data_IF_436405188011
#
_entry.id   IF_436405188011
#
_cell.length_a   1.000
_cell.length_b   1.000
_cell.length_c   1.000
_cell.angle_alpha   90.00
_cell.angle_beta   90.00
_cell.angle_gamma   90.00
#
_symmetry.space_group_name_H-M   'P 1'
#
loop_
_entity.id
_entity.type
_entity.pdbx_description
1 polymer ?
#
# COMPACT_ATOMS: atom_id res chain seq x y z
N UNK A 1 19.72 10.22 3.19
CA UNK A 1 19.35 11.50 3.47
C UNK A 1 17.48 10.97 3.27
N UNK A 2 17.09 11.19 4.58
CA UNK A 2 15.45 11.48 4.21
C UNK A 2 15.17 13.00 4.20
N UNK A 3 14.63 13.32 3.06
CA UNK A 3 14.36 14.72 2.98
C UNK A 3 13.00 14.79 4.07
N UNK A 4 13.16 15.81 4.76
CA UNK A 4 12.05 16.23 6.29
C UNK A 4 11.33 17.79 5.62
N UNK A 5 10.80 17.27 4.42
CA UNK A 5 9.90 17.99 3.63
C UNK A 5 8.42 18.22 4.15
N UNK A 6 7.64 18.96 4.51
CA UNK A 6 6.43 19.19 5.55
C UNK A 6 5.12 19.05 4.21
N UNK A 7 4.58 18.04 4.40
CA UNK A 7 3.22 17.82 3.26
C UNK A 7 2.53 18.63 4.45
N UNK A 8 1.87 19.80 3.65
CA UNK A 8 0.76 20.38 4.13
C UNK A 8 -0.77 20.56 3.49
N UNK A 9 -1.89 19.56 4.41
CA UNK A 9 -3.30 19.65 3.83
C UNK A 9 -3.47 20.38 4.60
N UNK A 10 -4.69 21.57 3.97
CA UNK A 10 -5.37 22.29 5.41
C UNK A 10 -6.90 21.78 4.82
N UNK A 11 -7.73 21.13 5.63
CA UNK A 11 -9.25 21.06 5.57
C UNK A 11 -9.94 22.07 5.97
N UNK A 12 -10.61 22.63 5.97
CA UNK A 12 -12.07 23.43 6.06
C UNK A 12 -13.58 22.15 6.50
N UNK A 13 -14.04 22.46 8.06
CA UNK A 13 -15.48 22.23 7.82
C UNK A 13 -16.65 23.08 7.29
N UNK A 14 -17.07 22.39 6.61
CA UNK A 14 -18.50 23.29 6.16
C UNK A 14 -19.79 22.96 6.69
N UNK A 15 -20.81 24.35 6.71
CA UNK A 15 -22.00 24.20 7.45
C UNK A 15 -22.85 22.81 7.94
N UNK A 16 -22.59 21.65 6.61
CA UNK A 16 -23.37 21.04 6.15
C UNK A 16 -22.38 20.07 7.26
N UNK A 17 -21.05 20.20 7.97
CA UNK A 17 -20.55 18.95 8.67
C UNK A 17 -19.47 17.97 7.81
N UNK A 18 -19.67 18.50 6.26
CA UNK A 18 -18.53 17.79 5.66
C UNK A 18 -17.30 18.86 5.94
N UNK A 19 -16.08 18.02 5.22
CA UNK A 19 -14.37 18.02 5.11
C UNK A 19 -14.45 18.39 3.86
N UNK A 20 -14.00 19.68 3.15
CA UNK A 20 -13.32 19.90 1.99
C UNK A 20 -11.68 20.44 2.12
N UNK A 21 -10.70 19.63 1.14
CA UNK A 21 -9.76 19.85 1.31
C UNK A 21 -9.69 21.68 0.61
N UNK A 22 -8.47 22.23 0.94
CA UNK A 22 -8.78 24.14 0.96
C UNK A 22 -7.45 24.45 0.56
N UNK A 23 -6.29 23.84 0.77
CA UNK A 23 -4.66 23.79 0.29
C UNK A 23 -4.06 22.38 0.45
N UNK A 24 -3.90 21.99 -1.10
CA UNK A 24 -2.69 21.31 -0.74
C UNK A 24 -1.63 21.59 -1.48
N UNK A 25 -0.40 22.26 -0.85
CA UNK A 25 0.79 22.74 -0.85
C UNK A 25 1.50 21.73 -1.51
N UNK A 26 1.93 21.40 -2.55
CA UNK A 26 2.91 20.41 -3.31
C UNK A 26 4.18 21.64 -3.69
N UNK A 27 4.34 21.96 -2.70
CA UNK A 27 6.39 22.78 -2.63
C UNK A 27 7.07 21.78 -3.02
N UNK A 28 6.98 20.76 -4.08
CA UNK A 28 7.91 20.03 -4.25
C UNK A 28 8.94 20.79 -5.51
N UNK A 29 9.18 22.07 -5.53
CA UNK A 29 9.77 22.47 -6.72
C UNK A 29 10.93 21.97 -7.27
N UNK A 30 10.89 21.21 -6.67
CA UNK A 30 12.44 19.94 -7.00
C UNK A 30 11.87 18.40 -7.47
N UNK A 31 10.84 17.80 -7.43
CA UNK A 31 10.69 16.84 -7.28
C UNK A 31 9.31 16.47 -7.82
N UNK A 32 9.25 16.96 -9.23
CA UNK A 32 8.07 16.08 -10.12
C UNK A 32 7.99 14.62 -9.45
N UNK A 33 6.52 14.47 -8.76
CA UNK A 33 6.34 12.71 -8.95
C UNK A 33 5.94 12.16 -10.14
N UNK A 34 7.33 12.75 -11.03
CA UNK A 34 7.64 11.86 -12.60
C UNK A 34 8.41 10.49 -12.13
N UNK A 35 7.65 9.63 -13.19
CA UNK A 35 8.21 7.93 -12.92
C UNK A 35 7.91 6.83 -11.59
N UNK A 36 7.29 7.06 -10.61
CA UNK A 36 6.87 6.57 -9.31
C UNK A 36 5.88 5.90 -9.89
N UNK A 37 5.81 4.49 -9.93
CA UNK A 37 4.78 3.39 -10.00
C UNK A 37 4.04 3.54 -8.57
N UNK A 38 3.11 3.80 -8.95
CA UNK A 38 2.44 4.15 -7.27
C UNK A 38 2.33 2.61 -6.32
N UNK A 39 2.27 1.34 -7.56
CA UNK A 39 2.49 -0.31 -7.05
C UNK A 39 3.82 -0.63 -6.76
N UNK A 40 4.81 0.64 -6.44
CA UNK A 40 5.72 0.03 -6.44
C UNK A 40 6.32 -0.14 -4.57
N UNK A 41 5.07 0.65 -3.88
CA UNK A 41 4.93 0.47 -2.70
C UNK A 41 4.23 -0.87 -2.34
N UNK A 42 4.25 -1.52 -1.37
CA UNK A 42 3.32 -2.31 -0.94
C UNK A 42 1.84 -2.17 -0.22
N UNK A 43 1.63 -0.88 0.05
CA UNK A 43 0.45 -0.73 0.64
C UNK A 43 -0.29 0.17 -0.17
N UNK A 44 -0.16 -0.06 -1.64
CA UNK A 44 -0.74 0.98 -2.05
C UNK A 44 -1.31 -0.35 -3.89
N UNK A 45 -0.92 -1.65 -3.38
CA UNK A 45 -1.26 -2.78 -4.20
C UNK A 45 -2.69 -3.20 -3.50
N UNK A 46 -3.92 -3.01 -3.66
CA UNK A 46 -5.18 -3.73 -3.15
C UNK A 46 -5.21 -5.06 -2.81
N UNK A 47 -5.43 -5.28 -1.77
CA UNK A 47 -5.71 -6.62 -1.14
C UNK A 47 -7.05 -6.97 -0.26
N UNK A 48 -8.21 -7.65 -0.76
CA UNK A 48 -9.08 -7.65 0.48
C UNK A 48 -8.96 -8.56 1.56
N UNK A 49 -9.99 -7.89 2.91
CA UNK A 49 -10.06 -8.53 3.87
C UNK A 49 -9.60 -10.57 4.14
N UNK A 50 -10.60 -11.10 3.00
CA UNK A 50 -10.23 -12.44 2.42
C UNK A 50 -8.81 -13.10 2.26
N UNK A 51 -8.84 -12.18 0.78
CA UNK A 51 -7.33 -12.45 0.45
C UNK A 51 -5.90 -11.99 1.67
N UNK A 52 -6.03 -11.26 2.54
CA UNK A 52 -5.19 -11.48 3.49
C UNK A 52 -5.43 -12.71 4.64
N UNK A 53 -6.46 -12.83 4.83
CA UNK A 53 -6.33 -13.60 5.33
C UNK A 53 -6.23 -15.31 5.30
N UNK A 54 -6.21 -15.48 3.29
CA UNK A 54 -5.84 -16.28 2.98
C UNK A 54 -3.86 -16.03 2.66
N UNK A 55 -3.26 -15.30 2.62
CA UNK A 55 -2.00 -15.18 2.72
C UNK A 55 -1.66 -15.66 4.28
N UNK A 56 -2.24 -14.85 5.26
CA UNK A 56 -1.53 -15.33 6.80
C UNK A 56 -1.56 -17.13 6.74
N UNK A 57 -2.85 -18.10 6.14
CA UNK A 57 -3.18 -18.80 6.40
C UNK A 57 -1.85 -19.75 5.70
N UNK A 58 -1.25 -19.77 4.60
CA UNK A 58 -0.63 -20.06 3.77
C UNK A 58 0.73 -19.99 3.83
N UNK A 59 1.21 -18.20 4.21
CA UNK A 59 2.39 -18.18 5.41
C UNK A 59 2.85 -19.09 6.44
N UNK A 60 1.95 -19.28 7.28
CA UNK A 60 1.75 -19.93 8.20
C UNK A 60 1.85 -21.62 8.10
N UNK A 61 1.29 -22.46 7.12
CA UNK A 61 0.75 -23.58 7.27
C UNK A 61 1.70 -24.18 5.98
N UNK A 62 2.23 -23.46 4.79
CA UNK A 62 2.46 -24.05 3.75
C UNK A 62 4.20 -23.48 3.81
N UNK A 63 5.37 -24.29 2.99
CA UNK A 63 6.47 -24.53 2.87
C UNK A 63 7.01 -23.90 1.28
N UNK A 64 5.95 -22.72 1.13
CA UNK A 64 5.66 -22.43 -0.19
C UNK A 64 6.78 -21.07 -0.23
N UNK A 65 7.33 -20.53 -1.40
CA UNK A 65 8.18 -19.48 -1.44
C UNK A 65 6.81 -18.19 -1.32
N UNK A 66 7.60 -16.82 -0.63
CA UNK A 66 6.70 -15.84 -0.93
C UNK A 66 6.08 -15.71 -2.22
N UNK A 67 6.81 -15.63 -3.31
CA UNK A 67 6.74 -15.41 -4.73
C UNK A 67 5.49 -16.61 -5.33
N UNK A 68 5.66 -17.99 -4.58
CA UNK A 68 4.68 -18.46 -4.68
C UNK A 68 3.18 -18.38 -4.16
N UNK A 69 3.59 -17.68 -2.98
CA UNK A 69 2.04 -17.37 -1.73
C UNK A 69 1.72 -16.30 -3.31
N UNK A 70 2.25 -15.22 -3.25
CA UNK A 70 1.82 -14.10 -3.61
C UNK A 70 1.17 -14.35 -5.68
N UNK A 71 1.97 -15.43 -6.39
CA UNK A 71 1.17 -16.14 -7.38
C UNK A 71 0.08 -16.51 -7.43
N UNK A 72 -0.84 -17.39 -6.09
CA UNK A 72 -1.67 -17.78 -5.71
C UNK A 72 -2.53 -17.01 -5.60
N UNK A 73 -2.48 -16.16 -4.91
CA UNK A 73 -3.34 -14.61 -4.77
C UNK A 73 -3.67 -13.97 -5.92
N UNK A 74 -2.63 -13.33 -6.29
CA UNK A 74 -2.79 -13.03 -7.89
C UNK A 74 -3.77 -13.82 -8.72
N UNK A 75 -3.51 -15.15 -8.22
CA UNK A 75 -4.12 -15.84 -9.91
C UNK A 75 -6.02 -15.86 -9.10
N UNK A 76 -5.92 -16.33 -8.12
CA UNK A 76 -6.79 -16.75 -6.92
C UNK A 76 -8.28 -15.41 -7.05
N UNK A 77 -7.48 -14.18 -6.67
CA UNK A 77 -8.31 -12.79 -6.40
C UNK A 77 -8.04 -11.40 -7.60
N UNK A 78 -7.36 -11.88 -8.75
CA UNK A 78 -6.93 -10.92 -9.62
C UNK A 78 -5.95 -9.78 -9.24
N UNK A 79 -5.23 -9.86 -8.06
CA UNK A 79 -4.04 -9.05 -7.16
C UNK A 79 -2.91 -9.18 -8.18
N UNK A 80 -1.83 -7.79 -7.84
CA UNK A 80 -0.63 -7.97 -8.54
C UNK A 80 0.19 -8.04 -7.83
N UNK A 81 0.48 -8.35 -6.52
CA UNK A 81 1.48 -8.55 -5.58
C UNK A 81 2.49 -9.46 -6.15
N UNK A 82 3.92 -8.97 -5.26
CA UNK A 82 5.21 -9.58 -5.22
C UNK A 82 5.48 -10.19 -4.20
N UNK A 83 6.13 -10.99 -3.98
CA UNK A 83 6.87 -11.77 -2.88
C UNK A 83 6.85 -10.82 -1.68
N UNK A 84 7.63 -9.62 -1.67
CA UNK A 84 8.04 -8.20 -0.88
C UNK A 84 6.81 -8.21 -0.77
N UNK A 85 5.63 -8.12 -0.69
CA UNK A 85 4.67 -7.48 -0.20
C UNK A 85 3.91 -8.62 0.39
N UNK A 86 3.70 -9.95 0.56
CA UNK A 86 3.54 -10.68 1.08
C UNK A 86 4.51 -10.69 2.66
N UNK A 87 5.73 -10.87 2.51
CA UNK A 87 6.57 -10.83 3.64
C UNK A 87 6.85 -9.44 4.72
N UNK A 88 5.83 -8.16 3.90
CA UNK A 88 5.49 -7.16 4.57
C UNK A 88 4.55 -7.03 5.38
N UNK A 89 3.73 -7.70 5.02
CA UNK A 89 2.19 -7.94 5.50
C UNK A 89 2.19 -9.03 6.71
N UNK A 90 3.38 -9.89 5.89
CA UNK A 90 3.50 -11.13 7.02
C UNK A 90 4.45 -11.33 7.82
N UNK A 91 5.35 -10.35 8.31
CA UNK A 91 6.70 -10.14 9.07
C UNK A 91 6.40 -10.46 10.31
N UNK A 92 5.56 -9.76 11.15
CA UNK A 92 4.99 -10.62 12.52
C UNK A 92 4.53 -12.31 12.89
N UNK A 93 4.30 -12.80 11.29
CA UNK A 93 4.21 -14.16 11.36
C UNK A 93 5.30 -15.33 11.50
N UNK A 94 6.02 -14.61 11.20
CA UNK A 94 7.72 -15.69 10.89
C UNK A 94 8.79 -15.67 12.27
#
# INVERSE_FOLDING_TARGET
MLCDRRWIVRFKKQLNASWVVTQLDDRHEVHQLEGINPLAYPENRPMTAESRETMLDLVRHSSASLSTIASVLNTTYGLSLLGRDVYNRTYDYT
#
